data_IF_245981743406
#
_entry.id   IF_245981743406
#
_cell.length_a   1.000
_cell.length_b   1.000
_cell.length_c   1.000
_cell.angle_alpha   90.00
_cell.angle_beta   90.00
_cell.angle_gamma   90.00
#
_symmetry.space_group_name_H-M   'P 1'
#
loop_
_entity.id
_entity.type
_entity.pdbx_description
1 polymer ?
#
# COMPACT_ATOMS: atom_id res chain seq x y z
N UNK A 1 -1.19 -2.62 71.08
CA UNK A 1 -1.33 -3.96 70.04
C UNK A 1 -1.57 -3.62 68.39
N UNK A 2 -1.04 -3.15 67.91
CA UNK A 2 -1.59 -1.97 66.75
C UNK A 2 -1.19 -3.09 64.77
N UNK A 3 -2.36 -3.23 64.83
CA UNK A 3 -2.69 -4.67 63.70
C UNK A 3 -2.48 -3.61 62.19
N UNK A 4 -1.34 -3.49 61.57
CA UNK A 4 -0.94 -3.50 60.16
C UNK A 4 -1.63 -3.47 59.05
N UNK A 5 -2.33 -2.75 58.66
CA UNK A 5 -3.13 -2.18 57.29
C UNK A 5 -2.18 -1.17 56.38
N UNK A 6 -0.46 -1.88 55.82
CA UNK A 6 -0.55 -1.40 54.26
C UNK A 6 -0.93 -1.28 53.08
N UNK A 7 -2.01 -0.56 52.85
CA UNK A 7 -2.52 -0.81 51.66
C UNK A 7 -1.25 -0.19 50.65
N UNK A 8 -0.52 -0.78 49.82
CA UNK A 8 0.33 -0.50 49.23
C UNK A 8 -0.16 -0.39 47.78
N UNK A 9 -0.50 1.13 47.10
CA UNK A 9 -0.97 1.27 46.02
C UNK A 9 0.31 0.74 45.27
N UNK A 10 0.42 -0.06 44.50
CA UNK A 10 1.44 -0.61 43.36
C UNK A 10 0.74 0.45 42.04
N UNK A 11 1.25 1.45 41.70
CA UNK A 11 1.74 2.40 40.72
C UNK A 11 2.14 1.11 39.37
N UNK A 12 1.04 0.99 38.90
CA UNK A 12 1.58 0.19 37.34
C UNK A 12 1.85 1.27 36.36
N UNK A 13 2.83 1.82 36.17
CA UNK A 13 3.49 2.70 34.68
C UNK A 13 3.56 1.88 33.46
N UNK A 14 2.66 1.30 32.92
CA UNK A 14 1.77 1.16 32.33
C UNK A 14 2.73 2.11 30.85
N UNK A 15 4.26 2.09 30.42
CA UNK A 15 5.05 2.83 29.03
C UNK A 15 4.07 2.15 28.21
N UNK A 16 3.64 2.47 27.73
CA UNK A 16 3.06 2.78 25.78
C UNK A 16 4.47 3.08 25.33
N UNK A 17 5.19 2.23 25.14
CA UNK A 17 6.10 2.55 23.84
C UNK A 17 5.56 2.56 22.92
N UNK A 18 5.59 3.85 21.70
CA UNK A 18 5.09 4.34 20.53
C UNK A 18 6.46 3.55 19.36
N UNK A 19 6.25 2.54 19.32
CA UNK A 19 7.18 1.62 18.11
C UNK A 19 6.79 2.21 17.06
N UNK A 20 7.68 2.83 16.26
CA UNK A 20 7.38 3.80 15.05
C UNK A 20 7.41 2.94 13.69
N UNK A 21 6.36 2.10 13.55
CA UNK A 21 5.87 0.85 12.46
C UNK A 21 6.75 0.97 10.70
N UNK A 22 7.46 0.89 10.75
CA UNK A 22 7.71 1.24 9.68
C UNK A 22 6.74 0.23 8.07
N UNK A 23 5.99 1.03 8.32
CA UNK A 23 4.69 0.31 7.11
C UNK A 23 4.92 0.38 5.67
N UNK A 24 4.56 -0.99 4.78
CA UNK A 24 4.71 -0.82 3.69
C UNK A 24 3.53 -0.35 3.02
N UNK A 25 4.00 0.55 2.08
CA UNK A 25 2.87 1.37 1.43
C UNK A 25 1.63 0.91 0.85
N UNK A 26 0.19 0.31 0.51
CA UNK A 26 -0.49 -0.05 -0.36
C UNK A 26 -1.38 0.54 -1.47
N UNK A 27 -1.13 0.88 -2.33
CA UNK A 27 -1.89 1.77 -3.35
C UNK A 27 -2.93 1.43 -4.38
N UNK A 28 -3.64 1.34 -4.53
CA UNK A 28 -4.99 1.59 -5.52
C UNK A 28 -4.86 1.98 -6.71
N UNK A 29 -4.83 1.31 -7.56
CA UNK A 29 -4.71 1.88 -9.04
C UNK A 29 -5.60 1.71 -10.25
N UNK A 30 -5.94 2.83 -11.08
CA UNK A 30 -6.68 2.53 -12.06
C UNK A 30 -6.01 3.10 -13.42
N UNK A 31 -5.99 2.07 -14.13
CA UNK A 31 -5.81 2.32 -15.66
C UNK A 31 -6.61 2.32 -16.60
N UNK A 32 -6.69 3.56 -17.51
CA UNK A 32 -7.76 3.06 -18.57
C UNK A 32 -7.04 3.40 -19.92
N UNK A 33 -6.90 2.85 -20.90
CA UNK A 33 -6.65 3.48 -22.13
C UNK A 33 -7.22 3.57 -23.11
N UNK A 34 -6.47 4.63 -23.67
CA UNK A 34 -7.07 5.33 -24.72
C UNK A 34 -7.68 5.00 -26.13
N UNK A 35 -7.19 4.19 -26.72
CA UNK A 35 -6.79 3.24 -27.59
C UNK A 35 -7.00 1.45 -27.40
N UNK A 36 -7.86 0.97 -27.37
CA UNK A 36 -8.42 -0.26 -27.13
C UNK A 36 -8.82 -0.69 -25.77
N UNK A 37 -9.16 0.26 -25.14
CA UNK A 37 -10.19 -0.02 -23.67
C UNK A 37 -9.70 -1.26 -22.54
N UNK A 38 -7.90 -1.11 -22.53
CA UNK A 38 -7.49 -1.62 -22.09
C UNK A 38 -7.46 -1.14 -20.30
N UNK A 39 -8.21 -1.95 -19.82
CA UNK A 39 -8.76 -0.87 -18.26
C UNK A 39 -7.86 -2.48 -17.30
N UNK A 40 -6.67 -1.64 -16.51
CA UNK A 40 -6.27 -2.13 -15.50
C UNK A 40 -6.64 -1.63 -14.14
N UNK A 41 -7.24 -2.58 -13.18
CA UNK A 41 -7.11 -1.91 -11.60
C UNK A 41 -7.19 -3.02 -10.54
N UNK A 42 -6.54 -2.33 -9.90
CA UNK A 42 -5.46 -3.52 -8.86
C UNK A 42 -4.61 -2.74 -7.60
N UNK A 43 -3.67 -2.97 -6.92
CA UNK A 43 -3.41 -2.25 -5.80
C UNK A 43 -2.13 -2.89 -5.94
N UNK A 44 -0.84 -1.89 -5.88
CA UNK A 44 0.53 -2.18 -5.65
C UNK A 44 0.90 -2.41 -3.91
N UNK A 45 1.88 -3.21 -3.78
CA UNK A 45 2.43 -3.18 -2.37
C UNK A 45 4.05 -2.83 -2.43
N UNK A 46 4.38 -1.25 -1.92
CA UNK A 46 5.52 -1.18 -1.89
C UNK A 46 6.65 -1.82 -0.40
N UNK A 47 7.55 -1.79 -1.07
CA UNK A 47 9.26 -1.85 0.23
C UNK A 47 8.81 -0.22 1.59
N UNK A 48 9.50 -1.09 2.64
CA UNK A 48 9.40 -0.27 3.60
C UNK A 48 10.25 1.05 3.54
N UNK A 49 11.12 0.99 2.57
CA UNK A 49 12.34 1.88 2.41
C UNK A 49 12.74 2.15 1.09
N UNK A 50 12.85 3.61 1.06
CA UNK A 50 13.10 3.95 -0.38
C UNK A 50 14.03 3.93 -1.03
N UNK A 51 14.41 2.84 -2.57
CA UNK A 51 15.69 2.35 -3.21
C UNK A 51 16.95 3.71 -2.92
N UNK A 52 16.72 4.69 -3.11
CA UNK A 52 17.67 6.08 -2.93
C UNK A 52 17.35 7.02 -1.76
N UNK A 53 18.48 7.71 -1.24
CA UNK A 53 18.07 8.87 -0.21
C UNK A 53 17.71 10.23 -1.01
N UNK A 54 17.59 10.19 -2.47
CA UNK A 54 17.66 11.57 -2.72
C UNK A 54 16.61 11.49 -4.10
N UNK A 55 15.87 9.98 -3.96
CA UNK A 55 14.28 10.73 -5.11
C UNK A 55 13.68 10.18 -4.84
N UNK A 56 13.41 9.35 -3.67
CA UNK A 56 11.95 9.08 -2.45
C UNK A 56 11.13 7.48 -3.46
N UNK A 57 11.60 7.02 -4.76
CA UNK A 57 10.97 5.94 -5.16
C UNK A 57 11.14 4.78 -4.38
N UNK A 58 9.75 4.23 -4.04
CA UNK A 58 9.85 2.82 -3.24
C UNK A 58 10.03 1.65 -4.14
N UNK A 59 10.48 0.50 -4.16
CA UNK A 59 10.31 -0.54 -4.85
C UNK A 59 8.78 -1.33 -4.56
N UNK A 60 8.29 -1.92 -5.37
CA UNK A 60 7.18 -2.27 -5.41
C UNK A 60 7.86 -4.29 -5.09
N UNK A 61 7.05 -4.68 -3.79
CA UNK A 61 7.17 -6.13 -3.14
C UNK A 61 6.13 -6.97 -4.03
N UNK A 62 4.79 -6.54 -3.92
CA UNK A 62 3.93 -6.96 -4.68
C UNK A 62 2.63 -6.18 -5.46
N UNK A 63 2.13 -7.02 -6.55
CA UNK A 63 1.27 -6.34 -7.15
C UNK A 63 -0.16 -7.20 -7.54
N UNK A 64 -1.60 -6.71 -6.96
CA UNK A 64 -3.14 -7.81 -7.25
C UNK A 64 -3.69 -6.55 -8.33
N UNK A 65 -4.91 -7.81 -8.68
CA UNK A 65 -5.88 -6.49 -9.66
C UNK A 65 -6.12 -7.81 -10.80
N UNK A 66 -6.69 -6.75 -11.79
CA UNK A 66 -6.57 -7.50 -13.19
C UNK A 66 -6.44 -6.50 -13.83
N UNK A 67 -6.32 -7.18 -15.45
CA UNK A 67 -5.93 -6.30 -16.46
C UNK A 67 -6.72 -6.85 -17.51
N UNK A 68 -7.86 -6.51 -18.15
CA UNK A 68 -8.78 -6.83 -19.13
C UNK A 68 -9.67 -7.87 -18.71
N UNK A 69 -10.61 -8.01 -17.46
CA UNK A 69 -10.79 -8.77 -16.44
C UNK A 69 -10.30 -10.24 -16.50
N UNK A 70 -8.80 -10.05 -16.97
CA UNK A 70 -7.56 -11.46 -16.61
C UNK A 70 -7.08 -11.17 -15.52
N UNK A 71 -6.39 -11.99 -14.16
CA UNK A 71 -6.00 -11.58 -13.32
C UNK A 71 -4.56 -11.74 -12.88
N UNK A 72 -4.70 -10.40 -12.42
CA UNK A 72 -2.67 -10.25 -12.01
C UNK A 72 -2.26 -11.08 -11.42
N UNK A 73 -1.30 -12.36 -12.15
CA UNK A 73 -1.03 -13.45 -11.35
C UNK A 73 0.32 -12.76 -11.10
N UNK A 74 1.48 -12.23 -11.56
CA UNK A 74 2.31 -12.11 -11.00
C UNK A 74 2.89 -10.37 -10.96
N UNK A 75 4.24 -10.10 -10.68
CA UNK A 75 5.37 -8.90 -10.96
C UNK A 75 6.20 -9.88 -11.71
N UNK A 76 6.35 -9.05 -12.19
CA UNK A 76 8.02 -9.45 -13.22
C UNK A 76 9.17 -8.62 -12.66
N UNK A 77 9.54 -10.00 -12.61
CA UNK A 77 11.11 -9.62 -11.88
C UNK A 77 11.86 -8.06 -12.62
N UNK A 78 12.71 -7.40 -12.10
CA UNK A 78 13.73 -6.38 -12.32
C UNK A 78 14.42 -6.56 -13.57
N UNK A 79 14.03 -5.64 -14.47
CA UNK A 79 15.17 -5.84 -15.61
C UNK A 79 14.92 -7.14 -16.79
N UNK A 80 13.39 -7.77 -16.23
CA UNK A 80 13.09 -9.04 -17.33
C UNK A 80 12.36 -8.72 -18.38
N UNK A 81 11.18 -7.52 -18.43
CA UNK A 81 10.64 -6.93 -19.02
C UNK A 81 10.47 -5.36 -19.62
N UNK A 82 11.18 -4.96 -21.06
CA UNK A 82 11.25 -3.52 -21.51
C UNK A 82 12.54 -2.96 -20.30
N UNK A 83 13.23 -3.52 -19.55
CA UNK A 83 14.29 -2.68 -18.84
C UNK A 83 12.70 -2.14 -17.13
N UNK A 84 12.22 -2.74 -16.96
CA UNK A 84 11.56 -2.52 -15.47
C UNK A 84 12.39 -2.50 -14.63
N UNK A 85 11.93 -1.38 -13.87
CA UNK A 85 12.96 -1.07 -12.68
C UNK A 85 12.04 -1.47 -11.52
N UNK A 86 10.24 -1.33 -11.26
CA UNK A 86 9.43 -1.35 -10.69
C UNK A 86 9.32 -0.63 -9.59
N UNK A 87 9.98 0.81 -9.86
CA UNK A 87 9.97 1.76 -8.80
C UNK A 87 8.85 2.81 -8.86
N UNK A 88 8.32 2.97 -7.61
CA UNK A 88 6.82 3.59 -7.47
C UNK A 88 7.30 5.26 -6.85
N UNK A 89 7.00 6.61 -7.23
CA UNK A 89 7.29 7.51 -6.79
C UNK A 89 5.74 7.99 -6.11
N UNK A 90 5.88 8.02 -4.51
CA UNK A 90 4.54 8.20 -3.90
C UNK A 90 4.18 9.68 -3.66
N UNK A 91 5.49 10.55 -3.98
CA UNK A 91 5.28 11.79 -4.00
C UNK A 91 5.02 12.51 -5.07
N UNK A 92 3.44 12.22 -5.59
CA UNK A 92 3.33 12.50 -6.81
C UNK A 92 2.15 14.05 -6.33
N UNK A 93 2.74 14.99 -6.21
CA UNK A 93 2.04 16.19 -5.68
C UNK A 93 0.47 16.59 -6.82
N UNK A 94 -0.82 16.63 -6.56
CA UNK A 94 -1.52 16.71 -7.12
C UNK A 94 -1.32 18.43 -7.41
N UNK A 95 -0.54 18.80 -8.61
CA UNK A 95 -0.83 20.05 -9.16
C UNK A 95 0.71 20.19 -9.87
N UNK A 96 1.29 21.02 -10.77
CA UNK A 96 2.32 21.75 -11.24
C UNK A 96 3.39 21.22 -11.44
N UNK A 97 4.11 19.78 -10.45
CA UNK A 97 5.15 19.61 -10.80
C UNK A 97 5.25 18.13 -12.03
N UNK A 98 5.44 17.88 -12.75
CA UNK A 98 5.65 16.90 -13.67
C UNK A 98 5.86 15.29 -12.62
N UNK A 99 6.27 15.07 -11.63
CA UNK A 99 6.44 13.55 -10.99
C UNK A 99 4.89 12.48 -11.48
N UNK A 100 5.07 11.69 -12.84
CA UNK A 100 4.18 10.19 -12.66
C UNK A 100 4.97 9.32 -11.54
N UNK A 101 3.94 8.61 -11.31
CA UNK A 101 4.02 8.03 -9.96
C UNK A 101 4.87 6.44 -10.64
N UNK A 102 5.36 6.76 -11.60
CA UNK A 102 6.27 5.67 -12.60
C UNK A 102 7.27 6.58 -13.18
N UNK A 103 8.55 5.86 -13.57
CA UNK A 103 9.13 6.44 -14.78
C UNK A 103 9.29 6.00 -16.07
N UNK A 104 10.33 6.33 -16.72
CA UNK A 104 10.24 5.45 -18.08
C UNK A 104 10.40 3.86 -18.65
N UNK A 105 10.86 3.58 -17.22
CA UNK A 105 11.33 1.78 -16.83
C UNK A 105 9.95 1.75 -16.36
N UNK A 106 9.27 2.20 -15.72
CA UNK A 106 7.58 1.37 -15.58
C UNK A 106 7.99 -0.02 -14.19
N UNK A 107 6.55 -0.45 -14.47
CA UNK A 107 5.78 -1.22 -13.53
C UNK A 107 5.59 -2.64 -14.62
N UNK A 108 6.24 -3.73 -14.31
CA UNK A 108 5.75 -4.85 -15.19
C UNK A 108 5.29 -5.78 -14.23
N UNK A 109 4.13 -6.34 -14.70
CA UNK A 109 3.03 -7.52 -14.14
C UNK A 109 3.37 -8.90 -15.82
N UNK A 110 2.17 -9.74 -14.66
CA UNK A 110 2.13 -10.66 -15.64
C UNK A 110 0.60 -11.03 -15.33
N UNK A 111 -0.12 -11.23 -15.97
CA UNK A 111 -1.73 -11.51 -16.03
C UNK A 111 -2.02 -13.25 -16.29
N UNK A 112 -3.28 -13.45 -15.95
CA UNK A 112 -3.41 -14.96 -16.32
C UNK A 112 -3.65 -15.82 -17.53
N UNK A 113 -3.96 -14.81 -18.48
CA UNK A 113 -3.52 -15.46 -20.18
C UNK A 113 -2.10 -14.98 -20.13
N UNK A 114 -1.32 -15.08 -19.63
CA UNK A 114 0.03 -15.00 -20.21
C UNK A 114 0.89 -14.31 -20.70
N UNK A 115 0.32 -12.76 -20.57
CA UNK A 115 0.35 -11.82 -21.23
C UNK A 115 1.49 -10.67 -20.44
N UNK A 116 2.38 -10.23 -21.25
CA UNK A 116 3.05 -9.32 -20.04
C UNK A 116 2.76 -7.95 -20.35
N UNK A 117 2.50 -7.17 -19.27
CA UNK A 117 2.03 -5.81 -19.39
C UNK A 117 3.33 -4.83 -18.49
N UNK A 118 3.29 -3.84 -19.35
CA UNK A 118 4.63 -2.73 -18.72
C UNK A 118 3.78 -1.03 -18.41
N UNK A 119 3.46 -0.61 -17.75
CA UNK A 119 2.89 0.38 -16.99
C UNK A 119 3.97 1.40 -16.98
N UNK A 120 4.11 2.86 -17.69
CA UNK A 120 5.14 3.70 -17.59
C UNK A 120 4.81 4.91 -17.65
N UNK A 121 5.76 6.25 -17.96
CA UNK A 121 4.98 7.21 -18.31
C UNK A 121 6.55 7.77 -18.92
N UNK A 122 6.29 8.75 -20.07
CA UNK A 122 7.16 9.22 -21.08
C UNK A 122 6.77 10.43 -21.13
N UNK A 123 8.22 11.24 -20.75
CA UNK A 123 7.83 12.63 -20.90
C UNK A 123 6.91 12.98 -19.47
N UNK A 124 6.70 12.63 -18.35
CA UNK A 124 6.62 12.89 -17.18
C UNK A 124 4.70 13.37 -17.30
N UNK A 125 3.86 13.08 -18.40
CA UNK A 125 2.54 13.64 -18.63
C UNK A 125 1.70 12.59 -19.08
N UNK A 126 2.57 11.10 -19.94
CA UNK A 126 1.54 10.57 -20.72
C UNK A 126 1.63 9.16 -19.90
N UNK A 127 0.79 8.04 -19.50
CA UNK A 127 0.80 6.86 -19.25
C UNK A 127 0.71 5.86 -20.41
N UNK A 128 1.63 5.22 -20.77
CA UNK A 128 1.89 4.22 -21.55
C UNK A 128 1.71 3.09 -20.64
N UNK A 129 0.43 2.24 -21.67
CA UNK A 129 0.49 0.60 -21.19
C UNK A 129 1.42 -0.04 -22.49
N UNK A 130 2.01 -0.50 -22.61
CA UNK A 130 2.53 -1.85 -23.12
C UNK A 130 2.32 -2.97 -23.01
N UNK A 131 1.53 -4.25 -23.67
CA UNK A 131 1.35 -5.34 -23.85
C UNK A 131 1.76 -5.96 -24.81
N UNK A 132 2.52 -7.07 -24.52
CA UNK A 132 3.37 -8.25 -24.98
C UNK A 132 2.07 -9.75 -24.60
N UNK A 133 1.99 -10.47 -25.78
CA UNK A 133 1.70 -11.52 -25.42
C UNK A 133 2.81 -12.52 -25.72
N UNK A 134 3.26 -13.68 -24.72
CA UNK A 134 4.86 -14.14 -24.95
C UNK A 134 4.26 -15.38 -26.47
N UNK A 135 2.55 -16.01 -26.65
CA UNK A 135 2.29 -16.90 -27.10
C UNK A 135 2.25 -16.23 -28.88
N UNK A 136 1.87 -14.79 -29.23
CA UNK A 136 1.83 -14.40 -30.31
C UNK A 136 3.12 -13.77 -30.61
N UNK A 137 4.07 -13.58 -29.61
CA UNK A 137 5.16 -12.41 -29.84
C UNK A 137 4.88 -10.74 -30.32
N UNK A 138 3.16 -10.38 -30.11
CA UNK A 138 3.15 -9.06 -30.97
C UNK A 138 2.89 -8.29 -29.52
N UNK A 139 2.96 -7.21 -29.43
CA UNK A 139 3.11 -5.94 -28.82
C UNK A 139 2.40 -4.85 -29.27
N UNK A 140 1.29 -4.51 -28.24
CA UNK A 140 0.61 -3.56 -28.29
C UNK A 140 1.30 -2.54 -27.40
N UNK A 141 1.32 -0.68 -27.82
CA UNK A 141 1.36 -0.05 -27.10
C UNK A 141 -0.16 1.56 -27.07
N UNK A 142 -0.57 1.37 -25.90
CA UNK A 142 -2.13 2.10 -25.61
C UNK A 142 -1.46 3.31 -24.35
N UNK A 143 -1.82 4.54 -24.94
CA UNK A 143 -1.72 5.63 -23.76
C UNK A 143 -2.99 5.92 -23.10
N UNK A 144 -2.92 6.20 -22.18
CA UNK A 144 -4.04 6.60 -21.14
C UNK A 144 -4.16 7.31 -19.98
N UNK A 145 -5.35 7.11 -19.20
CA UNK A 145 -5.12 7.60 -17.90
C UNK A 145 -4.76 6.63 -17.00
N UNK A 146 -4.14 7.12 -15.76
CA UNK A 146 -3.79 6.34 -14.39
C UNK A 146 -3.85 7.08 -13.51
N UNK A 147 -4.66 6.69 -12.18
CA UNK A 147 -5.40 7.12 -11.30
C UNK A 147 -4.13 5.84 -9.89
N UNK A 148 -3.82 6.53 -9.00
CA UNK A 148 -2.85 6.02 -7.81
C UNK A 148 -3.76 6.76 -6.24
N UNK A 149 -4.23 6.12 -5.48
CA UNK A 149 -4.39 6.53 -4.44
C UNK A 149 -3.83 5.55 -3.18
N UNK A 150 -3.94 6.38 -2.29
CA UNK A 150 -3.24 5.46 -0.72
C UNK A 150 -4.31 4.50 -0.84
N UNK A 151 -4.19 3.16 -0.52
CA UNK A 151 -5.15 2.06 -0.17
C UNK A 151 -5.44 2.81 1.32
N UNK A 152 -6.97 2.33 1.88
CA UNK A 152 -7.82 2.74 3.02
C UNK A 152 -6.78 1.67 3.67
N UNK A 153 -6.31 2.21 5.01
CA UNK A 153 -5.64 1.38 6.28
C UNK A 153 -6.48 0.99 6.58
N UNK A 154 -6.76 -0.18 7.18
CA UNK A 154 -7.64 -0.63 8.53
C UNK A 154 -6.62 -0.03 9.72
N UNK A 155 -8.20 1.41 9.80
CA UNK A 155 -8.00 2.05 11.08
C UNK A 155 -7.95 1.25 11.84
N UNK A 156 -6.97 1.00 12.87
CA UNK A 156 -6.55 -0.10 14.05
C UNK A 156 -7.86 0.23 14.98
N UNK A 157 -8.89 0.03 15.31
CA UNK A 157 -9.89 -0.26 16.23
C UNK A 157 -9.26 1.09 17.04
N UNK A 158 -9.74 1.87 17.78
CA UNK A 158 -9.01 2.97 18.76
C UNK A 158 -8.50 2.43 19.73
N UNK A 159 -7.93 2.25 20.65
CA UNK A 159 -7.64 1.26 22.01
C UNK A 159 -8.60 2.25 22.65
N UNK A 160 -9.38 3.22 22.64
CA UNK A 160 -10.21 3.66 23.35
C UNK A 160 -11.65 2.33 23.46
N UNK A 161 -11.59 1.86 22.61
CA UNK A 161 -12.91 0.22 23.25
C UNK A 161 -12.04 -0.11 24.29
N UNK A 162 -10.47 -0.81 24.29
CA UNK A 162 -9.89 -1.45 25.20
C UNK A 162 -9.72 -0.51 26.56
N UNK A 163 -9.45 0.14 26.44
CA UNK A 163 -10.20 1.64 27.35
C UNK A 163 -11.14 1.78 28.45
N UNK A 164 -12.20 1.15 27.40
CA UNK A 164 -13.67 1.67 27.78
C UNK A 164 -14.06 0.36 28.22
N UNK A 165 -13.54 -0.59 27.81
CA UNK A 165 -13.90 -2.15 28.37
C UNK A 165 -13.39 -1.85 29.68
N UNK A 166 -11.93 -1.64 30.48
CA UNK A 166 -11.38 -1.70 31.43
C UNK A 166 -12.05 -1.25 32.18
N UNK A 167 -12.23 0.23 31.83
CA UNK A 167 -12.73 1.42 32.88
C UNK A 167 -14.49 0.86 32.97
N UNK A 168 -15.29 -0.06 32.56
CA UNK A 168 -16.47 -0.46 32.69
C UNK A 168 -16.20 -1.87 33.91
N UNK A 169 -14.88 -2.93 33.39
CA UNK A 169 -14.79 -3.46 34.68
C UNK A 169 -14.47 -2.88 36.10
N UNK A 170 -13.55 -1.77 35.98
CA UNK A 170 -13.61 -1.23 36.97
C UNK A 170 -14.54 -0.39 37.83
N UNK A 171 -15.23 -0.16 36.97
CA UNK A 171 -16.65 0.57 37.78
C UNK A 171 -17.37 -0.71 38.49
N UNK A 172 -17.45 -1.54 37.97
CA UNK A 172 -18.57 -2.63 38.47
C UNK A 172 -17.77 -3.23 39.46
N UNK A 173 -16.19 -3.56 39.66
CA UNK A 173 -15.99 -4.10 40.59
C UNK A 173 -15.88 -2.99 41.96
N UNK A 174 -15.74 -1.60 41.79
CA UNK A 174 -15.91 -0.47 42.88
C UNK A 174 -17.61 -0.70 43.22
N UNK A 175 -18.17 -0.51 42.28
CA UNK A 175 -19.79 -0.92 42.66
C UNK A 175 -20.32 -1.77 43.57
N UNK A 176 -20.08 -2.94 43.49
CA UNK A 176 -19.81 -4.23 43.98
C UNK A 176 -19.33 -4.02 45.35
N UNK A 177 -18.22 -3.44 45.84
CA UNK A 177 -17.69 -3.20 47.05
C UNK A 177 -18.49 -2.15 48.47
N UNK A 178 -19.44 -1.64 47.23
CA UNK A 178 -19.91 -0.64 48.53
C UNK A 178 -21.44 -1.40 48.50
N UNK A 179 -22.20 -2.15 47.76
CA UNK A 179 -23.26 -2.82 48.17
C UNK A 179 -22.99 -4.07 49.26
N UNK A 180 -21.86 -4.91 49.24
CA UNK A 180 -21.68 -5.33 49.79
C UNK A 180 -20.70 -4.86 51.83
#
# INVERSE_FOLDING_TARGET
>A
MTIIRRIGIALATLAVAGVATASAGTYDFSYQGGFGNNIITGSFTTALKPVRNSGGGYRLTGISGSFDNSAITSLVKINKFQGNDNLFFANFANGADNYSPFDAFGISFKDAANQFVNLYSDAGVIFGARTCSIDSGTCTLSSGTLTVTPAALPVPEPGSLLLLGTALVGLGVIARRRAA
#
